data_IF_409867345147
#
_entry.id   IF_409867345147
#
_cell.length_a   1.000
_cell.length_b   1.000
_cell.length_c   1.000
_cell.angle_alpha   90.00
_cell.angle_beta   90.00
_cell.angle_gamma   90.00
#
_symmetry.space_group_name_H-M   'P 1'
#
loop_
_entity.id
_entity.type
_entity.pdbx_description
1 polymer ?
#
# COMPACT_ATOMS: atom_id res chain seq x y z
N UNK A 1 -5.00 -34.06 -21.21
CA UNK A 1 -4.16 -33.76 -22.57
C UNK A 1 -2.90 -33.73 -22.11
N UNK A 2 -1.86 -34.45 -22.90
CA UNK A 2 -0.36 -33.75 -22.75
C UNK A 2 0.07 -32.61 -23.21
N UNK A 3 0.35 -31.67 -22.51
CA UNK A 3 0.87 -30.29 -23.56
C UNK A 3 2.36 -31.27 -24.06
N UNK A 4 2.20 -30.34 -25.30
CA UNK A 4 3.33 -30.39 -26.03
C UNK A 4 4.24 -29.59 -25.83
N UNK A 5 5.23 -29.97 -25.00
CA UNK A 5 6.58 -28.83 -24.59
C UNK A 5 7.57 -28.51 -25.73
N UNK A 6 7.78 -27.60 -25.72
CA UNK A 6 8.64 -26.85 -26.93
C UNK A 6 10.26 -26.08 -26.30
N UNK A 7 11.21 -26.07 -27.23
CA UNK A 7 12.24 -25.16 -26.71
C UNK A 7 12.38 -24.31 -26.33
N UNK A 8 12.28 -23.77 -25.17
CA UNK A 8 12.04 -22.24 -24.50
C UNK A 8 10.73 -22.26 -23.71
N UNK A 9 10.02 -22.97 -23.58
CA UNK A 9 9.04 -23.23 -22.61
C UNK A 9 9.09 -22.54 -21.18
N UNK A 10 8.62 -22.04 -20.39
CA UNK A 10 8.73 -22.02 -19.23
C UNK A 10 8.19 -23.04 -18.29
N UNK A 11 8.85 -23.57 -17.59
CA UNK A 11 8.07 -24.98 -16.60
C UNK A 11 8.60 -24.61 -15.14
N UNK A 12 8.35 -25.49 -14.62
CA UNK A 12 8.63 -25.76 -12.88
C UNK A 12 9.16 -27.41 -13.50
N UNK A 13 10.14 -28.27 -12.58
CA UNK A 13 10.32 -29.25 -12.77
C UNK A 13 11.26 -29.47 -11.70
N UNK A 14 11.04 -31.06 -11.00
CA UNK A 14 11.78 -31.09 -9.77
C UNK A 14 12.46 -32.70 -10.40
N UNK A 15 13.87 -31.91 -10.03
CA UNK A 15 15.48 -32.40 -10.35
C UNK A 15 15.32 -34.15 -10.53
N UNK A 16 15.21 -35.03 -10.86
CA UNK A 16 15.47 -36.27 -10.29
C UNK A 16 16.74 -37.21 -10.74
N UNK A 17 17.81 -36.31 -11.21
CA UNK A 17 18.92 -36.88 -11.10
C UNK A 17 19.97 -35.47 -11.79
N UNK A 18 21.44 -35.70 -11.09
CA UNK A 18 22.50 -34.62 -11.17
C UNK A 18 23.13 -34.86 -12.12
N UNK A 19 23.83 -33.64 -12.73
CA UNK A 19 24.71 -33.76 -13.72
C UNK A 19 26.10 -34.08 -12.92
N UNK A 20 26.55 -33.93 -12.33
CA UNK A 20 27.32 -34.45 -11.50
C UNK A 20 27.76 -36.24 -11.75
N UNK A 21 26.96 -36.97 -11.35
CA UNK A 21 26.99 -38.34 -11.17
C UNK A 21 26.78 -39.05 -12.85
N UNK A 22 25.85 -38.20 -13.65
CA UNK A 22 25.28 -39.17 -14.95
C UNK A 22 25.40 -38.13 -16.37
N UNK A 23 26.93 -37.12 -16.36
CA UNK A 23 27.01 -36.23 -17.00
C UNK A 23 25.27 -35.35 -17.93
N UNK A 24 24.41 -35.52 -17.37
CA UNK A 24 23.30 -34.97 -18.00
C UNK A 24 22.16 -34.57 -16.93
N UNK A 25 21.08 -33.98 -16.64
CA UNK A 25 20.46 -33.36 -15.42
C UNK A 25 19.12 -34.28 -16.35
N UNK A 26 18.61 -34.85 -15.25
CA UNK A 26 17.18 -35.72 -15.49
C UNK A 26 16.19 -34.71 -14.75
N UNK A 27 14.81 -34.38 -14.97
CA UNK A 27 13.58 -34.18 -14.15
C UNK A 27 12.71 -34.52 -14.91
N UNK A 28 11.06 -34.66 -13.71
CA UNK A 28 10.52 -34.63 -14.21
C UNK A 28 9.36 -33.13 -14.35
N UNK A 29 8.90 -33.55 -14.89
CA UNK A 29 7.78 -31.81 -15.58
C UNK A 29 7.13 -31.84 -13.84
N UNK A 30 6.74 -30.83 -13.61
CA UNK A 30 5.74 -30.47 -12.41
C UNK A 30 4.63 -29.85 -12.72
N UNK A 31 4.78 -28.47 -13.23
CA UNK A 31 3.92 -27.68 -14.17
C UNK A 31 4.58 -26.66 -15.18
N UNK A 32 3.82 -26.40 -15.98
CA UNK A 32 3.72 -25.54 -16.92
C UNK A 32 3.40 -24.17 -16.89
N UNK A 33 4.35 -23.60 -17.00
CA UNK A 33 3.92 -22.04 -16.71
C UNK A 33 3.58 -20.95 -17.78
N UNK A 34 4.51 -21.19 -19.01
CA UNK A 34 4.09 -20.67 -20.28
C UNK A 34 4.52 -20.51 -21.34
N UNK A 35 4.26 -20.48 -22.65
CA UNK A 35 5.33 -19.93 -23.65
C UNK A 35 6.45 -19.23 -23.89
N UNK A 36 7.42 -19.49 -24.26
CA UNK A 36 8.50 -18.76 -24.70
C UNK A 36 8.33 -17.40 -24.96
N UNK A 37 7.39 -16.98 -26.19
CA UNK A 37 6.65 -15.51 -26.30
C UNK A 37 5.55 -14.62 -25.77
N UNK A 38 5.39 -15.75 -24.49
CA UNK A 38 3.99 -15.02 -23.65
C UNK A 38 4.48 -13.81 -23.81
N UNK A 39 3.77 -12.58 -23.76
CA UNK A 39 4.31 -10.95 -23.31
C UNK A 39 4.15 -11.33 -21.59
N UNK A 40 2.91 -12.36 -20.66
CA UNK A 40 3.15 -11.81 -19.55
C UNK A 40 3.77 -12.86 -19.15
N UNK A 41 5.19 -13.77 -19.63
CA UNK A 41 5.89 -14.42 -19.23
C UNK A 41 6.44 -14.09 -17.87
N UNK A 42 7.41 -12.65 -17.86
CA UNK A 42 8.19 -11.88 -16.80
C UNK A 42 7.01 -11.97 -15.79
N UNK A 43 5.90 -11.98 -15.67
CA UNK A 43 4.81 -12.02 -14.87
C UNK A 43 4.82 -13.56 -13.67
N UNK A 44 4.58 -14.23 -14.73
CA UNK A 44 4.39 -15.64 -14.72
C UNK A 44 5.26 -16.25 -14.03
N UNK A 45 6.52 -16.31 -14.72
CA UNK A 45 7.70 -16.98 -14.58
C UNK A 45 8.32 -16.34 -12.95
N UNK A 46 8.03 -14.50 -12.53
CA UNK A 46 8.72 -14.02 -11.58
C UNK A 46 7.76 -14.97 -10.35
N UNK A 47 6.32 -14.56 -10.64
CA UNK A 47 5.55 -14.93 -9.50
C UNK A 47 5.58 -16.23 -9.14
N UNK A 48 5.63 -17.74 -9.79
CA UNK A 48 6.17 -18.78 -9.81
C UNK A 48 7.65 -19.24 -9.38
N UNK A 49 8.56 -18.03 -9.63
CA UNK A 49 9.68 -18.43 -8.84
C UNK A 49 10.05 -18.30 -7.06
N UNK A 50 8.70 -17.17 -6.58
CA UNK A 50 9.06 -16.46 -5.68
C UNK A 50 7.55 -17.34 -4.71
N UNK A 51 6.65 -18.15 -5.68
CA UNK A 51 5.68 -19.15 -5.05
C UNK A 51 4.65 -17.80 -4.44
N UNK A 52 4.26 -16.97 -5.41
CA UNK A 52 3.32 -15.12 -5.31
C UNK A 52 2.11 -16.23 -5.82
N UNK A 53 1.17 -15.73 -5.21
CA UNK A 53 -0.11 -15.16 -5.46
C UNK A 53 -0.21 -15.14 -6.76
N UNK A 54 -0.70 -15.90 -8.28
CA UNK A 54 -1.37 -15.05 -9.43
C UNK A 54 -2.14 -14.51 -9.75
N UNK A 55 -3.44 -14.72 -9.10
CA UNK A 55 -4.42 -14.06 -9.13
C UNK A 55 -5.08 -13.34 -7.38
N UNK A 56 -5.73 -12.39 -8.14
CA UNK A 56 -6.32 -11.10 -7.35
C UNK A 56 -7.49 -12.30 -6.60
N UNK A 57 -7.82 -11.87 -4.86
CA UNK A 57 -8.86 -12.44 -4.65
C UNK A 57 -9.99 -11.95 -4.95
N UNK A 58 -11.45 -12.63 -5.13
CA UNK A 58 -12.63 -11.89 -5.94
C UNK A 58 -13.14 -11.56 -4.73
N UNK A 59 -14.04 -10.09 -5.08
CA UNK A 59 -15.00 -9.96 -3.91
C UNK A 59 -15.86 -11.10 -3.96
N UNK A 60 -16.85 -11.56 -4.74
CA UNK A 60 -17.71 -12.44 -4.72
C UNK A 60 -17.32 -13.46 -3.12
N UNK A 61 -16.30 -13.96 -3.28
CA UNK A 61 -15.79 -15.11 -2.56
C UNK A 61 -16.12 -14.88 -1.15
N UNK A 62 -15.98 -13.89 -0.68
CA UNK A 62 -16.00 -13.13 0.79
C UNK A 62 -16.95 -12.52 1.25
N UNK A 63 -17.80 -12.69 2.79
CA UNK A 63 -18.48 -11.89 3.15
C UNK A 63 -17.82 -11.02 4.13
N UNK A 64 -18.33 -9.22 4.21
CA UNK A 64 -17.51 -8.60 4.68
C UNK A 64 -18.71 -7.82 5.59
N UNK A 65 -17.69 -7.23 6.98
CA UNK A 65 -18.61 -7.09 8.50
C UNK A 65 -19.01 -5.77 7.61
N UNK A 66 -19.85 -4.70 8.82
CA UNK A 66 -19.83 -3.61 8.79
C UNK A 66 -19.14 -2.99 9.92
N UNK A 67 -18.31 -2.11 10.28
CA UNK A 67 -17.34 -1.39 10.86
C UNK A 67 -18.07 -1.12 11.80
N UNK A 68 -18.59 -1.45 13.20
CA UNK A 68 -18.90 -1.64 14.25
C UNK A 68 -18.06 -1.33 15.15
N UNK A 69 -16.71 -0.76 14.76
CA UNK A 69 -15.85 -0.42 16.29
C UNK A 69 -16.26 1.08 16.71
N UNK A 70 -15.77 1.13 18.01
CA UNK A 70 -16.04 2.41 18.68
C UNK A 70 -14.78 3.17 18.19
N UNK A 71 -14.89 3.97 17.43
CA UNK A 71 -13.92 5.23 16.40
C UNK A 71 -13.84 6.31 17.19
N UNK A 72 -12.83 7.12 17.11
CA UNK A 72 -13.13 8.70 17.60
C UNK A 72 -13.43 8.88 16.15
N UNK A 73 -14.47 10.05 16.23
CA UNK A 73 -14.22 10.98 15.23
C UNK A 73 -13.40 11.97 15.13
N UNK A 74 -12.71 12.01 14.11
CA UNK A 74 -11.31 12.99 13.30
C UNK A 74 -11.66 12.94 11.83
N UNK A 75 -12.99 13.33 11.64
CA UNK A 75 -13.66 13.60 10.40
C UNK A 75 -13.40 15.08 10.10
N UNK A 76 -13.29 16.11 11.20
CA UNK A 76 -12.47 17.30 10.99
C UNK A 76 -11.67 17.61 10.71
N UNK A 77 -10.13 16.91 11.29
CA UNK A 77 -8.66 17.06 10.94
C UNK A 77 -8.23 17.08 9.52
N UNK A 78 -8.13 17.65 9.00
CA UNK A 78 -7.49 18.14 7.65
C UNK A 78 -6.96 17.08 7.31
N UNK A 79 -6.83 15.80 7.15
CA UNK A 79 -5.81 14.82 6.82
C UNK A 79 -5.62 14.77 5.04
N UNK A 80 -4.88 14.20 4.67
CA UNK A 80 -4.44 14.57 3.56
C UNK A 80 -3.73 13.24 2.76
N UNK A 81 -4.16 12.60 1.45
CA UNK A 81 -3.06 11.42 1.57
C UNK A 81 -1.95 12.00 0.29
N UNK A 82 -0.90 11.54 -0.43
CA UNK A 82 0.09 11.79 -1.58
C UNK A 82 0.30 10.72 -2.18
N UNK A 83 0.16 11.27 -3.41
CA UNK A 83 -0.07 9.29 -4.22
C UNK A 83 -0.19 10.39 -5.50
N UNK A 84 0.26 8.55 -5.96
CA UNK A 84 0.35 8.86 -7.79
C UNK A 84 -1.01 8.87 -7.78
N UNK A 85 -0.77 9.66 -9.28
CA UNK A 85 -2.20 10.17 -10.01
C UNK A 85 -3.34 8.66 -10.30
N UNK A 86 -2.58 7.78 -10.73
CA UNK A 86 -3.72 6.54 -11.08
C UNK A 86 -3.57 5.83 -9.21
N UNK A 87 -3.45 6.06 -8.52
CA UNK A 87 -2.89 5.02 -7.06
C UNK A 87 -4.85 5.13 -6.25
N UNK A 88 -5.71 4.25 -6.10
CA UNK A 88 -6.82 3.76 -6.11
C UNK A 88 -7.05 3.08 -4.54
N UNK A 89 -5.71 2.92 -3.93
CA UNK A 89 -5.45 2.33 -2.91
C UNK A 89 -5.23 3.05 -1.71
N UNK A 90 -5.61 4.23 -1.33
CA UNK A 90 -4.85 5.19 -0.01
C UNK A 90 -4.87 4.80 1.10
N UNK A 91 -3.64 3.83 1.14
CA UNK A 91 -3.62 3.15 2.24
C UNK A 91 -3.02 4.44 3.92
N UNK A 92 -2.50 5.54 3.21
CA UNK A 92 -1.70 6.60 4.50
C UNK A 92 -2.53 7.77 4.13
N UNK A 93 -2.79 8.72 5.43
CA UNK A 93 -2.87 9.49 5.06
C UNK A 93 -2.48 11.00 6.28
N UNK A 94 -1.48 11.80 6.07
CA UNK A 94 -1.12 12.80 7.16
C UNK A 94 -1.91 14.07 7.26
N UNK A 95 -1.37 14.89 8.68
CA UNK A 95 -1.62 15.99 9.29
C UNK A 95 -0.68 16.23 10.12
N UNK A 96 -0.33 17.33 10.05
CA UNK A 96 0.67 18.11 10.85
C UNK A 96 0.29 19.32 11.41
N UNK A 97 1.11 19.65 12.81
CA UNK A 97 0.54 20.88 13.26
C UNK A 97 1.57 21.34 14.23
N UNK A 98 1.81 22.55 14.25
CA UNK A 98 3.13 22.65 15.45
C UNK A 98 1.80 22.98 17.10
N UNK A 99 2.84 22.49 17.77
CA UNK A 99 2.77 22.05 19.17
C UNK A 99 3.50 22.93 20.00
N UNK A 100 3.38 24.14 19.96
CA UNK A 100 4.36 25.44 20.75
C UNK A 100 5.85 25.09 19.67
N UNK A 101 6.85 24.85 20.20
CA UNK A 101 8.25 24.43 19.44
C UNK A 101 8.08 23.19 18.74
N UNK A 102 6.96 22.80 18.96
CA UNK A 102 7.58 21.28 18.72
C UNK A 102 6.64 21.04 16.87
N UNK A 103 6.50 19.30 16.73
CA UNK A 103 5.49 19.11 15.91
C UNK A 103 4.37 18.86 16.33
N UNK A 104 3.03 18.24 15.89
CA UNK A 104 2.06 17.18 16.01
C UNK A 104 1.81 16.73 14.64
N UNK A 105 2.26 15.16 14.50
CA UNK A 105 2.22 14.98 13.18
C UNK A 105 1.03 13.71 13.80
N UNK A 106 -0.10 13.68 12.65
CA UNK A 106 -0.61 12.56 13.05
C UNK A 106 -1.03 11.93 11.59
N UNK A 107 -0.55 10.50 11.58
CA UNK A 107 -0.90 9.37 10.91
C UNK A 107 -1.83 8.60 10.43
N UNK A 108 -2.69 7.93 9.72
CA UNK A 108 -3.57 7.69 9.67
C UNK A 108 -3.67 6.64 8.55
N UNK A 109 -3.52 4.89 9.40
CA UNK A 109 -3.74 3.84 8.58
C UNK A 109 -4.73 3.85 8.06
N UNK A 110 -5.27 2.99 6.77
CA UNK A 110 -6.35 2.52 6.39
C UNK A 110 -6.58 1.45 7.23
N UNK A 111 -7.58 1.02 8.13
CA UNK A 111 -7.92 0.10 8.75
C UNK A 111 -9.09 -1.02 8.16
N UNK A 112 -8.57 -2.27 8.07
CA UNK A 112 -9.61 -2.85 6.95
C UNK A 112 -9.97 -4.08 8.72
N UNK A 113 -9.85 -3.75 9.42
CA UNK A 113 -10.41 -4.97 10.57
C UNK A 113 -11.95 -4.82 11.06
N UNK A 114 -12.52 -3.74 10.68
CA UNK A 114 -13.57 -3.18 10.94
C UNK A 114 -14.71 -4.10 10.00
N UNK A 115 -14.15 -4.58 8.47
CA UNK A 115 -15.04 -5.19 8.16
C UNK A 115 -14.33 -6.99 7.57
N UNK A 116 -13.31 -7.13 8.51
CA UNK A 116 -12.66 -8.99 8.88
C UNK A 116 -12.80 -8.88 9.89
N UNK A 117 -13.61 -10.15 9.90
CA UNK A 117 -13.84 -11.00 11.29
C UNK A 117 -12.64 -11.83 11.30
N UNK A 118 -12.40 -12.23 12.53
CA UNK A 118 -11.12 -13.17 12.54
C UNK A 118 -11.55 -14.48 12.00
N UNK A 119 -10.52 -15.13 12.12
CA UNK A 119 -10.47 -16.66 11.99
C UNK A 119 -11.92 -17.12 10.91
N UNK A 120 -11.94 -15.80 9.83
CA UNK A 120 -12.69 -16.09 8.57
C UNK A 120 -11.33 -16.70 7.36
N UNK A 121 -12.69 -17.06 6.33
CA UNK A 121 -11.63 -17.55 4.88
C UNK A 121 -10.23 -16.34 4.51
N UNK A 122 -11.15 -15.02 4.47
CA UNK A 122 -10.58 -13.78 4.22
C UNK A 122 -9.42 -13.76 5.00
N UNK A 123 -10.11 -13.68 6.48
CA UNK A 123 -8.52 -13.01 7.14
C UNK A 123 -7.78 -14.34 7.27
N UNK A 124 -7.59 -15.59 7.37
CA UNK A 124 -6.64 -16.11 7.08
C UNK A 124 -5.68 -16.18 5.44
N UNK A 125 -6.63 -15.72 4.18
CA UNK A 125 -5.70 -15.59 2.88
C UNK A 125 -5.37 -14.17 3.34
N UNK A 126 -5.41 -13.29 3.74
CA UNK A 126 -4.87 -11.89 3.83
C UNK A 126 -3.51 -12.18 4.76
N UNK A 127 -3.80 -12.79 5.32
CA UNK A 127 -2.20 -13.68 6.33
C UNK A 127 -1.44 -14.21 5.90
N UNK A 128 -1.98 -14.92 4.78
CA UNK A 128 -1.20 -15.69 4.01
C UNK A 128 -0.45 -14.94 3.17
N UNK A 129 -1.20 -13.93 2.75
CA UNK A 129 -0.57 -13.39 1.24
C UNK A 129 0.00 -12.11 1.88
N UNK A 130 -0.08 -11.67 3.07
CA UNK A 130 0.77 -10.63 3.76
C UNK A 130 0.75 -9.15 2.94
N UNK A 131 0.70 -9.04 1.91
CA UNK A 131 1.26 -7.62 1.14
C UNK A 131 0.56 -8.34 -0.53
N UNK A 132 0.48 -6.67 -1.04
CA UNK A 132 -0.41 -6.51 -2.20
C UNK A 132 1.32 -6.68 -3.12
N UNK A 133 1.27 -7.25 -4.72
CA UNK A 133 2.08 -7.34 -5.25
C UNK A 133 2.09 -6.30 -6.68
N UNK A 134 3.13 -5.22 -6.74
CA UNK A 134 2.80 -4.69 -7.99
C UNK A 134 4.24 -4.81 -8.75
N UNK A 135 3.13 -5.21 -9.98
CA UNK A 135 4.08 -5.33 -10.96
C UNK A 135 4.12 -4.31 -12.18
N UNK A 136 5.26 -4.42 -13.16
CA UNK A 136 5.12 -3.21 -14.30
C UNK A 136 3.54 -3.29 -15.10
N UNK A 137 2.53 -2.49 -14.96
CA UNK A 137 1.10 -2.43 -15.64
C UNK A 137 -0.06 -3.43 -15.13
N UNK A 138 0.51 -3.89 -13.97
CA UNK A 138 -0.41 -4.82 -13.11
C UNK A 138 0.16 -5.10 -11.68
N UNK A 139 -1.13 -5.13 -10.63
CA UNK A 139 -1.01 -5.77 -9.15
C UNK A 139 -2.02 -6.86 -8.85
N UNK A 140 -1.62 -7.36 -7.96
CA UNK A 140 -2.32 -8.41 -7.27
C UNK A 140 -2.64 -8.06 -5.91
N UNK A 141 -3.49 -7.83 -5.74
CA UNK A 141 -3.96 -7.04 -4.14
C UNK A 141 -4.19 -8.23 -3.14
N UNK A 142 -3.09 -8.03 -1.96
CA UNK A 142 -3.59 -8.93 -0.65
C UNK A 142 -5.27 -9.18 -0.52
N UNK A 143 -5.85 -8.36 -0.02
CA UNK A 143 -7.56 -7.64 0.00
C UNK A 143 -8.30 -7.65 -1.57
N UNK A 144 -9.68 -8.04 -0.98
CA UNK A 144 -10.31 -7.54 -2.56
C UNK A 144 -10.33 -6.63 -3.13
N UNK A 145 -10.39 -5.61 -3.88
CA UNK A 145 -10.48 -4.49 -4.34
C UNK A 145 -11.77 -3.41 -3.93
N UNK A 146 -12.93 -4.30 -3.67
CA UNK A 146 -13.77 -3.35 -2.77
C UNK A 146 -13.56 -3.49 -1.49
N UNK A 147 -12.81 -3.91 -0.61
CA UNK A 147 -11.71 -3.31 0.56
C UNK A 147 -10.51 -2.37 0.02
N UNK A 148 -9.64 -2.85 -0.67
CA UNK A 148 -8.38 -1.98 -0.66
C UNK A 148 -8.85 -0.74 -1.28
N UNK A 149 -9.63 -0.67 -2.76
CA UNK A 149 -9.91 0.30 -3.50
C UNK A 149 -10.96 1.79 -3.37
N UNK A 150 -11.93 0.58 -1.96
CA UNK A 150 -13.27 2.07 -1.86
C UNK A 150 -13.52 1.64 -0.13
N UNK A 151 -13.84 0.54 0.39
CA UNK A 151 -14.15 0.45 1.71
C UNK A 151 -13.15 0.78 2.90
N UNK A 152 -11.78 0.51 2.97
CA UNK A 152 -10.49 1.03 3.42
C UNK A 152 -9.75 2.38 2.78
N UNK A 153 -9.85 2.69 1.35
CA UNK A 153 -8.89 3.91 1.11
C UNK A 153 -9.63 4.72 0.99
N UNK A 154 -8.37 5.48 1.88
CA UNK A 154 -8.70 6.66 2.53
C UNK A 154 -8.91 8.23 1.47
N UNK A 155 -10.19 7.61 1.02
CA UNK A 155 -10.22 8.61 -0.29
C UNK A 155 -10.74 9.99 -0.13
N UNK A 156 -10.68 11.51 -0.41
CA UNK A 156 -11.32 12.31 -0.22
C UNK A 156 -12.70 12.52 -0.10
N UNK A 157 -13.11 13.62 0.84
CA UNK A 157 -14.41 13.75 1.12
C UNK A 157 -15.10 12.05 1.52
N UNK A 158 -14.28 11.39 1.90
CA UNK A 158 -15.54 10.05 2.40
C UNK A 158 -15.20 9.68 3.96
N UNK A 159 -15.60 9.17 4.60
CA UNK A 159 -15.56 9.36 5.88
C UNK A 159 -14.83 7.53 5.85
N UNK A 160 -14.19 7.26 6.59
CA UNK A 160 -13.11 5.76 6.59
C UNK A 160 -12.72 5.26 7.91
N UNK A 161 -12.66 4.47 7.80
CA UNK A 161 -11.91 3.79 9.43
C UNK A 161 -10.30 3.83 9.12
N UNK A 162 -9.44 4.59 10.66
CA UNK A 162 -8.33 4.46 10.36
C UNK A 162 -7.70 4.25 11.70
N UNK A 163 -5.96 3.20 11.63
CA UNK A 163 -5.57 3.40 12.91
C UNK A 163 -4.77 4.62 13.04
N UNK A 164 -4.98 5.73 13.87
CA UNK A 164 -3.77 7.02 13.67
C UNK A 164 -3.21 7.27 15.04
N UNK A 165 -1.90 6.90 14.44
CA UNK A 165 -0.75 7.48 15.41
C UNK A 165 -0.54 9.10 15.50
N UNK A 166 -0.78 9.19 16.77
CA UNK A 166 -0.44 11.29 16.91
C UNK A 166 0.59 10.98 17.67
N UNK A 167 1.71 11.73 16.85
CA UNK A 167 3.01 11.89 17.26
C UNK A 167 3.63 13.26 17.63
N UNK A 168 4.43 13.29 18.95
CA UNK A 168 4.87 14.84 19.05
C UNK A 168 6.16 14.48 18.68
N UNK A 169 6.82 15.66 17.98
CA UNK A 169 8.42 15.43 17.55
C UNK A 169 8.38 16.74 17.84
N UNK A 170 10.41 16.79 18.47
CA UNK A 170 10.74 17.85 18.57
C UNK A 170 10.85 18.63 17.94
N UNK A 171 11.16 20.15 17.77
CA UNK A 171 11.88 21.02 16.60
C UNK A 171 13.13 20.58 16.49
N UNK A 172 13.79 19.73 16.98
CA UNK A 172 15.29 19.35 16.53
C UNK A 172 15.08 17.37 16.35
N UNK A 173 13.80 17.22 15.81
CA UNK A 173 13.60 16.07 14.86
C UNK A 173 13.21 15.04 15.73
N UNK A 174 13.20 14.92 17.46
CA UNK A 174 13.16 13.75 18.54
C UNK A 174 11.88 13.62 18.55
N UNK A 175 11.46 12.12 18.21
CA UNK A 175 10.02 11.59 18.74
C UNK A 175 10.17 11.37 20.58
N UNK A 176 9.09 12.06 20.57
CA UNK A 176 8.83 11.97 22.05
C UNK A 176 7.75 10.44 22.40
N UNK A 177 8.44 9.20 22.43
CA UNK A 177 7.59 8.52 22.79
C UNK A 177 6.45 8.03 23.84
N UNK A 178 6.88 8.74 25.01
CA UNK A 178 6.12 8.83 25.56
C UNK A 178 4.38 9.91 25.57
N UNK A 179 4.84 10.63 24.85
CA UNK A 179 3.80 11.19 23.95
C UNK A 179 2.63 11.00 22.83
N UNK A 180 3.19 9.19 22.38
CA UNK A 180 2.88 9.29 21.24
C UNK A 180 1.49 8.30 21.51
N UNK A 181 0.69 8.36 20.88
CA UNK A 181 -0.63 8.22 21.14
C UNK A 181 -1.05 7.35 19.87
N UNK A 182 -1.91 6.10 19.62
CA UNK A 182 -2.76 5.33 18.50
C UNK A 182 -4.12 5.13 19.33
N UNK A 183 -4.96 5.52 17.94
CA UNK A 183 -6.30 5.80 18.46
C UNK A 183 -6.69 4.87 16.97
N UNK A 184 -8.40 4.44 17.44
CA UNK A 184 -9.19 3.74 16.40
C UNK A 184 -9.39 4.92 16.07
N UNK A 185 -9.96 5.50 15.02
CA UNK A 185 -10.56 6.33 14.51
C UNK A 185 -11.11 6.82 12.98
N UNK A 186 -11.99 7.27 12.92
CA UNK A 186 -13.01 7.80 11.70
C UNK A 186 -12.45 9.10 11.19
N UNK A 187 -11.75 8.98 9.83
CA UNK A 187 -11.02 10.07 9.64
C UNK A 187 -11.89 10.49 7.85
N UNK A 188 -11.93 11.76 7.26
CA UNK A 188 -12.02 12.10 6.15
C UNK A 188 -10.82 12.56 5.59
N UNK A 189 -10.43 12.66 4.15
CA UNK A 189 -9.24 13.00 3.68
C UNK A 189 -9.85 14.59 3.29
N UNK A 190 -9.33 15.68 3.22
CA UNK A 190 -9.88 16.63 2.62
C UNK A 190 -8.91 17.01 0.86
N UNK A 191 -7.90 16.30 0.95
CA UNK A 191 -7.45 16.12 -0.92
C UNK A 191 -6.62 14.63 -0.93
N UNK A 192 -6.50 14.47 -1.93
CA UNK A 192 -6.10 13.64 -2.49
C UNK A 192 -4.88 14.30 -3.44
N UNK A 193 -3.80 14.18 -2.99
CA UNK A 193 -2.36 14.75 -3.88
C UNK A 193 -1.53 14.49 -4.15
N UNK A 194 -1.17 15.17 -5.50
CA UNK A 194 -0.69 14.21 -6.55
C UNK A 194 1.14 14.37 -5.87
N UNK A 195 2.24 13.67 -6.59
CA UNK A 195 3.21 13.58 -6.20
C UNK A 195 3.95 15.06 -7.05
N UNK A 196 3.72 14.54 -8.75
CA UNK A 196 4.40 15.63 -9.15
C UNK A 196 3.58 16.67 -9.11
N UNK A 197 2.57 16.82 -9.36
CA UNK A 197 2.30 18.07 -9.03
C UNK A 197 2.08 18.97 -7.84
N UNK A 198 2.04 18.17 -6.80
CA UNK A 198 3.22 19.01 -5.55
C UNK A 198 4.28 19.45 -5.74
N UNK A 199 5.19 18.44 -5.99
CA UNK A 199 6.48 19.24 -6.50
C UNK A 199 6.74 20.33 -7.30
N UNK A 200 5.89 20.39 -8.39
CA UNK A 200 5.99 21.31 -9.40
C UNK A 200 5.48 22.60 -8.78
N UNK A 201 4.46 22.57 -7.94
CA UNK A 201 4.61 23.86 -7.08
C UNK A 201 5.83 24.05 -5.76
N UNK A 202 5.81 23.15 -5.28
CA UNK A 202 7.19 23.51 -4.06
C UNK A 202 7.58 24.19 -5.04
N UNK A 203 8.60 23.55 -6.27
CA UNK A 203 9.73 24.35 -7.17
C UNK A 203 9.45 25.28 -7.86
N UNK A 204 8.05 25.43 -7.59
CA UNK A 204 7.72 27.37 -8.36
C UNK A 204 7.75 26.81 -10.14
N UNK A 205 7.36 26.01 -10.39
CA UNK A 205 7.45 24.95 -11.87
C UNK A 205 6.25 26.27 -12.76
N UNK A 206 6.57 27.07 -13.41
CA UNK A 206 5.93 28.18 -14.28
C UNK A 206 4.66 27.03 -15.08
N UNK A 207 3.09 27.04 -14.70
CA UNK A 207 2.55 26.25 -15.11
C UNK A 207 2.05 25.06 -14.37
N UNK A 208 2.59 24.99 -13.22
CA UNK A 208 1.77 24.07 -12.07
C UNK A 208 0.41 24.29 -12.15
N UNK A 209 -0.55 23.12 -12.37
CA UNK A 209 -1.42 22.35 -11.89
C UNK A 209 -2.00 22.67 -11.44
N UNK A 210 -1.61 22.32 -10.23
CA UNK A 210 -1.85 22.08 -8.90
C UNK A 210 -1.75 23.54 -8.02
N UNK A 211 -2.71 24.25 -7.18
CA UNK A 211 -3.00 25.08 -6.31
C UNK A 211 -3.56 24.48 -5.12
N UNK A 212 -2.98 24.56 -3.86
CA UNK A 212 -3.37 24.10 -2.61
C UNK A 212 -4.70 25.25 -2.13
N UNK A 213 -5.60 24.34 -1.51
CA UNK A 213 -6.52 25.39 -0.88
C UNK A 213 -6.54 26.06 0.29
N UNK A 214 -6.63 27.08 0.56
CA UNK A 214 -6.43 27.84 2.31
C UNK A 214 -6.27 26.81 3.06
N UNK A 215 -6.52 25.70 3.32
CA UNK A 215 -6.62 24.59 4.49
C UNK A 215 -5.50 23.63 3.96
N UNK A 216 -4.84 23.51 3.07
CA UNK A 216 -3.96 22.25 2.25
C UNK A 216 -2.37 23.14 2.66
N UNK A 217 -2.62 24.36 2.01
CA UNK A 217 -1.55 25.29 2.28
C UNK A 217 -0.20 25.54 2.97
N UNK A 218 -1.22 25.24 4.33
CA UNK A 218 -0.05 25.47 5.74
C UNK A 218 0.27 23.70 6.02
N UNK A 219 -0.67 22.59 5.95
CA UNK A 219 -0.35 21.62 6.18
C UNK A 219 1.29 20.88 5.28
N UNK A 220 1.01 21.56 4.04
CA UNK A 220 2.24 21.30 2.94
C UNK A 220 3.48 22.04 3.39
N UNK A 221 3.03 23.34 3.81
CA UNK A 221 4.34 24.20 4.40
C UNK A 221 5.34 23.83 5.23
N UNK A 222 3.98 22.49 6.32
CA UNK A 222 4.70 22.39 7.62
C UNK A 222 5.49 21.47 7.41
N UNK A 223 4.55 20.55 6.19
CA UNK A 223 5.32 18.66 6.39
C UNK A 223 6.35 19.12 5.61
N UNK A 224 7.09 19.84 4.37
CA UNK A 224 8.38 20.80 3.98
C UNK A 224 9.34 21.17 4.88
N UNK A 225 8.58 21.73 5.97
CA UNK A 225 9.70 22.24 6.91
C UNK A 225 9.85 21.10 7.89
N UNK A 226 9.27 20.52 8.16
CA UNK A 226 9.43 18.60 9.03
C UNK A 226 9.98 18.04 8.59
N UNK A 227 9.97 17.68 7.07
CA UNK A 227 10.82 16.71 6.16
C UNK A 227 12.47 17.50 6.76
N UNK A 228 12.89 18.25 6.35
CA UNK A 228 13.93 19.05 6.56
C UNK A 228 14.44 19.08 7.89
N UNK A 229 13.59 19.01 9.10
CA UNK A 229 13.61 18.64 10.16
C UNK A 229 14.09 17.25 10.63
N UNK A 230 13.41 16.22 10.19
CA UNK A 230 14.16 14.96 10.15
C UNK A 230 14.94 14.62 9.62
N UNK A 231 15.33 15.09 8.20
CA UNK A 231 16.49 14.92 7.30
C UNK A 231 17.75 14.88 8.36
N UNK A 232 18.05 16.21 9.18
CA UNK A 232 19.11 17.11 9.66
C UNK A 232 19.12 15.75 11.02
N UNK A 233 18.17 15.46 11.37
CA UNK A 233 18.15 14.37 12.39
C UNK A 233 18.51 13.08 12.05
N UNK A 234 18.79 12.49 10.94
CA UNK A 234 18.80 11.12 10.77
C UNK A 234 20.19 11.36 10.27
N UNK A 235 21.02 12.60 9.84
CA UNK A 235 22.44 12.61 9.20
C UNK A 235 23.50 12.51 10.38
#
# INVERSE_FOLDING_TARGET
KSQKLENGDWVICNLTSHALEKKFFRASLDEFICKKNDPKAPWSVSLRRYDLPLTEPEDAEFKFLEDSLPREDMSAVPFVTIDSEHTEDMDDALYIEKDGDNYKLYTAIADPTGYIAEDTPLNHLAAHRAFSIYLPGRDIPMLPRILSQNLCSLRADEARPALVGVMTITKDGELLKDKTVFKLAKIQSHGKLIYNEISDYLEGVAGAKFTPSEEIKPILSLLVEFTKVRDHYRS
#
